data_IF_499824727666
#
_entry.id   IF_499824727666
#
_cell.length_a   1.000
_cell.length_b   1.000
_cell.length_c   1.000
_cell.angle_alpha   90.00
_cell.angle_beta   90.00
_cell.angle_gamma   90.00
#
_symmetry.space_group_name_H-M   'P 1'
#
loop_
_entity.id
_entity.type
_entity.pdbx_description
1 polymer ?
#
# COMPACT_ATOMS: atom_id res chain seq x y z
N UNK A 1 -9.19 4.93 106.93
CA UNK A 1 -11.06 4.93 107.23
C UNK A 1 -11.48 6.09 106.00
N UNK A 2 -12.86 5.79 105.47
CA UNK A 2 -13.17 6.80 104.45
C UNK A 2 -12.95 7.84 103.34
N UNK A 3 -13.13 7.29 101.82
CA UNK A 3 -14.68 7.40 101.61
C UNK A 3 -15.02 8.47 100.58
N UNK A 4 -15.35 9.12 99.35
CA UNK A 4 -15.80 9.92 99.14
C UNK A 4 -15.18 10.46 97.49
N UNK A 5 -15.23 9.64 96.51
CA UNK A 5 -16.41 10.04 95.67
C UNK A 5 -16.52 10.98 94.25
N UNK A 6 -16.89 11.24 93.23
CA UNK A 6 -17.41 12.28 92.29
C UNK A 6 -16.53 12.23 91.21
N UNK A 7 -16.92 12.03 89.63
CA UNK A 7 -17.90 11.36 89.16
C UNK A 7 -17.51 11.45 87.70
N UNK A 8 -18.39 10.40 86.96
CA UNK A 8 -18.03 9.89 85.52
C UNK A 8 -19.20 11.03 84.56
N UNK A 9 -18.17 11.65 83.51
CA UNK A 9 -18.69 12.79 82.32
C UNK A 9 -18.53 11.50 80.92
N UNK A 10 -19.68 11.33 80.41
CA UNK A 10 -20.08 10.51 79.16
C UNK A 10 -20.50 11.79 78.35
N UNK A 11 -19.73 11.88 76.80
CA UNK A 11 -20.06 12.36 76.20
C UNK A 11 -20.87 11.73 75.17
N UNK A 12 -21.90 12.20 74.72
CA UNK A 12 -23.22 11.37 73.91
C UNK A 12 -22.37 11.83 72.33
N UNK A 13 -21.37 10.95 71.56
CA UNK A 13 -21.46 11.70 69.69
C UNK A 13 -22.50 11.04 69.17
N UNK A 14 -23.51 11.73 68.69
CA UNK A 14 -24.49 11.44 67.90
C UNK A 14 -24.32 11.16 66.52
N UNK A 15 -24.89 10.00 66.12
CA UNK A 15 -25.01 8.97 64.41
C UNK A 15 -25.27 10.36 63.85
N UNK A 16 -24.35 11.06 62.48
CA UNK A 16 -24.89 11.28 61.24
C UNK A 16 -24.80 9.70 60.84
N UNK A 17 -25.54 9.40 59.69
CA UNK A 17 -25.82 8.32 59.07
C UNK A 17 -25.25 9.11 57.94
N UNK A 18 -24.39 7.80 56.98
CA UNK A 18 -23.69 8.70 55.47
C UNK A 18 -24.67 8.23 54.63
N UNK A 19 -24.69 8.97 53.46
CA UNK A 19 -26.00 8.83 52.19
C UNK A 19 -25.42 7.88 51.73
N UNK A 20 -26.78 6.73 50.93
CA UNK A 20 -25.60 5.40 50.11
C UNK A 20 -24.86 5.83 48.81
N UNK A 21 -23.98 4.79 48.29
CA UNK A 21 -23.73 4.94 47.37
C UNK A 21 -24.42 4.74 46.19
N UNK A 22 -24.46 6.00 45.33
CA UNK A 22 -24.97 5.62 43.98
C UNK A 22 -24.45 4.26 43.45
N UNK A 23 -25.36 3.51 42.83
CA UNK A 23 -25.48 2.23 41.93
C UNK A 23 -24.86 2.50 40.37
N UNK A 24 -23.76 2.24 40.24
CA UNK A 24 -23.23 2.34 38.76
C UNK A 24 -23.76 1.09 38.21
N UNK A 25 -24.88 2.05 37.13
CA UNK A 25 -25.03 0.96 36.15
C UNK A 25 -23.92 0.07 35.15
N UNK A 26 -24.28 -1.24 34.54
CA UNK A 26 -23.37 -2.17 33.98
C UNK A 26 -23.31 -0.88 32.24
N UNK A 27 -21.74 -0.43 32.53
CA UNK A 27 -20.82 -0.26 31.01
C UNK A 27 -21.44 -1.55 30.33
N UNK A 28 -22.29 -1.14 28.82
CA UNK A 28 -22.09 -1.97 28.06
C UNK A 28 -20.86 -2.07 27.47
N UNK A 29 -19.60 -2.58 27.37
CA UNK A 29 -18.40 -2.35 26.87
C UNK A 29 -18.92 -3.11 24.75
N UNK A 30 -19.30 -2.12 23.88
CA UNK A 30 -19.40 -2.52 22.86
C UNK A 30 -17.74 -3.26 22.30
N UNK A 31 -17.79 -4.60 22.05
CA UNK A 31 -16.40 -4.39 21.60
C UNK A 31 -16.68 -4.41 19.95
N UNK A 32 -15.89 -3.55 19.74
CA UNK A 32 -15.62 -2.53 18.46
C UNK A 32 -15.01 -4.29 17.42
N UNK A 33 -14.96 -4.41 17.08
CA UNK A 33 -14.45 -5.36 15.62
C UNK A 33 -12.89 -5.06 15.44
N UNK A 34 -11.96 -6.05 15.80
CA UNK A 34 -10.48 -5.61 15.55
C UNK A 34 -10.27 -5.98 14.16
N UNK A 35 -10.93 -6.21 13.61
CA UNK A 35 -10.57 -6.58 11.96
C UNK A 35 -10.08 -5.26 11.23
N UNK A 36 -9.26 -5.39 10.04
CA UNK A 36 -9.52 -4.37 9.26
C UNK A 36 -10.89 -4.72 8.21
N UNK A 37 -11.31 -3.21 7.83
CA UNK A 37 -12.57 -3.58 7.14
C UNK A 37 -12.77 -4.41 5.73
N UNK A 38 -13.50 -5.19 5.18
CA UNK A 38 -13.12 -6.44 3.59
C UNK A 38 -13.46 -4.63 2.99
N UNK A 39 -12.23 -5.35 2.42
CA UNK A 39 -11.97 -4.64 1.08
C UNK A 39 -13.19 -4.64 0.39
N UNK A 40 -13.63 -3.15 0.02
CA UNK A 40 -14.56 -2.80 -1.26
C UNK A 40 -14.41 -3.40 -2.53
N UNK A 41 -15.18 -4.09 -3.14
CA UNK A 41 -15.00 -4.80 -4.16
C UNK A 41 -14.52 -3.93 -5.81
N UNK A 42 -13.46 -4.63 -5.96
CA UNK A 42 -12.85 -3.93 -6.88
C UNK A 42 -13.57 -3.53 -8.46
N UNK A 43 -13.46 -2.34 -8.43
CA UNK A 43 -14.13 -2.09 -10.01
C UNK A 43 -13.09 -2.22 -11.27
N UNK A 44 -13.63 -2.78 -12.51
CA UNK A 44 -12.35 -3.37 -13.64
C UNK A 44 -13.82 -2.45 -14.87
N UNK A 45 -13.02 -1.84 -15.33
CA UNK A 45 -13.51 -1.33 -16.58
C UNK A 45 -12.78 -1.38 -18.09
N UNK A 46 -13.69 -0.79 -18.97
CA UNK A 46 -12.65 -1.16 -20.47
C UNK A 46 -12.20 0.00 -20.37
N UNK A 47 -11.09 0.21 -21.38
CA UNK A 47 -10.55 1.80 -21.83
C UNK A 47 -10.75 1.80 -23.28
N UNK A 48 -10.31 3.26 -23.22
CA UNK A 48 -10.43 3.87 -24.67
C UNK A 48 -9.02 4.46 -25.07
N UNK A 49 -8.64 4.85 -26.46
CA UNK A 49 -7.50 5.13 -26.80
C UNK A 49 -7.25 6.41 -25.38
N UNK A 50 -8.57 7.65 -26.08
CA UNK A 50 -8.20 8.85 -25.04
C UNK A 50 -8.60 8.55 -23.84
N UNK A 51 -8.71 8.26 -22.80
CA UNK A 51 -8.49 7.67 -21.53
C UNK A 51 -7.11 7.11 -21.17
N UNK A 52 -6.23 6.74 -22.47
CA UNK A 52 -5.24 6.66 -22.15
C UNK A 52 -4.17 7.78 -22.48
N UNK A 53 -4.48 8.51 -23.27
CA UNK A 53 -3.97 9.40 -23.01
C UNK A 53 -2.01 9.27 -23.64
N UNK A 54 -1.48 9.80 -23.14
CA UNK A 54 0.03 10.54 -23.62
C UNK A 54 0.47 8.75 -23.40
N UNK A 55 0.41 7.89 -22.61
CA UNK A 55 0.82 6.47 -22.19
C UNK A 55 0.33 5.46 -23.27
N UNK A 56 -0.36 5.73 -24.43
CA UNK A 56 -0.65 4.86 -25.56
C UNK A 56 -0.58 4.99 -26.64
N UNK A 57 -0.37 5.07 -28.00
CA UNK A 57 -0.07 5.56 -29.21
C UNK A 57 -1.00 4.49 -30.21
N UNK A 58 -0.59 4.82 -31.55
CA UNK A 58 -0.39 4.07 -32.80
C UNK A 58 1.08 3.20 -32.68
N UNK A 59 1.29 2.22 -32.55
CA UNK A 59 2.58 1.26 -32.43
C UNK A 59 2.98 1.05 -31.36
N UNK A 60 1.87 0.85 -30.39
CA UNK A 60 2.30 -0.17 -29.22
C UNK A 60 1.90 -1.39 -29.33
N UNK A 61 2.24 -2.22 -28.79
CA UNK A 61 2.30 -3.65 -28.99
C UNK A 61 0.33 -4.36 -28.39
N UNK A 62 -0.66 -3.74 -27.70
CA UNK A 62 -1.73 -3.87 -27.52
C UNK A 62 -2.36 -2.82 -27.67
N UNK A 63 -3.51 -3.28 -28.32
CA UNK A 63 -4.79 -2.74 -28.14
C UNK A 63 -5.52 -1.94 -27.13
N UNK A 64 -6.02 -1.08 -26.78
CA UNK A 64 -6.12 -0.34 -25.81
C UNK A 64 -7.95 -1.41 -25.25
N UNK A 65 -8.13 -1.99 -26.14
CA UNK A 65 -9.54 -3.07 -25.78
C UNK A 65 -8.78 -4.21 -25.36
N UNK A 66 -7.54 -4.04 -25.01
CA UNK A 66 -7.26 -5.41 -23.82
C UNK A 66 -6.34 -5.00 -22.75
N UNK A 67 -6.76 -3.74 -22.68
CA UNK A 67 -6.56 -3.09 -21.44
C UNK A 67 -7.91 -2.75 -20.75
N UNK A 68 -7.90 -2.98 -19.30
CA UNK A 68 -8.81 -3.00 -18.10
C UNK A 68 -7.62 -1.64 -17.10
N UNK A 69 -8.98 -0.86 -17.05
CA UNK A 69 -8.61 -0.10 -15.54
C UNK A 69 -9.55 -0.84 -14.67
N UNK A 70 -8.48 -0.83 -13.50
CA UNK A 70 -8.88 -1.84 -12.23
C UNK A 70 -8.78 -0.82 -10.76
N UNK A 71 -9.52 -0.47 -10.50
CA UNK A 71 -10.07 0.32 -9.36
C UNK A 71 -9.06 -0.71 -8.08
N UNK A 72 -8.48 -0.16 -6.95
CA UNK A 72 -7.82 -1.00 -5.97
C UNK A 72 -7.51 -0.34 -4.62
N UNK A 73 -8.20 -1.05 -3.67
CA UNK A 73 -7.78 0.04 -2.37
C UNK A 73 -6.16 -0.43 -1.77
N UNK A 74 -5.77 0.75 -0.92
CA UNK A 74 -4.43 0.27 -0.89
C UNK A 74 -4.59 1.30 1.18
N UNK A 75 -3.26 0.81 1.40
CA UNK A 75 -2.85 1.44 3.28
C UNK A 75 -2.42 2.53 2.38
N UNK A 76 -2.32 4.05 2.58
CA UNK A 76 -1.64 4.78 2.49
C UNK A 76 -0.23 4.91 3.31
N UNK A 77 0.75 5.47 3.25
CA UNK A 77 1.76 6.01 4.92
C UNK A 77 0.94 6.54 5.74
N UNK A 78 0.05 7.11 5.26
CA UNK A 78 -1.07 7.80 6.41
C UNK A 78 -1.62 7.27 7.54
N UNK A 79 -1.27 5.68 7.22
CA UNK A 79 -2.02 4.64 7.65
C UNK A 79 -3.48 4.21 7.16
N UNK A 80 -4.14 5.29 6.33
CA UNK A 80 -5.74 5.44 5.77
C UNK A 80 -6.08 4.50 4.47
N UNK A 81 -7.26 3.89 4.56
CA UNK A 81 -7.51 3.22 3.25
C UNK A 81 -7.88 4.05 2.33
N UNK A 82 -7.14 4.12 0.79
CA UNK A 82 -6.99 5.19 -0.34
C UNK A 82 -7.61 3.97 -1.68
N UNK A 83 -8.49 4.79 -2.63
CA UNK A 83 -8.33 4.15 -4.17
C UNK A 83 -7.87 4.36 -4.84
N UNK A 84 -6.92 3.93 -5.57
CA UNK A 84 -6.09 4.04 -6.70
C UNK A 84 -6.73 3.18 -8.22
N UNK A 85 -5.90 3.50 -9.12
CA UNK A 85 -5.98 2.65 -10.72
C UNK A 85 -5.03 2.14 -10.86
N UNK A 86 -5.01 0.67 -11.54
CA UNK A 86 -4.13 0.46 -12.47
C UNK A 86 -4.69 -0.03 -13.85
N UNK A 87 -3.87 0.00 -14.80
CA UNK A 87 -4.16 -0.33 -16.06
C UNK A 87 -3.44 -1.77 -16.81
N UNK A 88 -4.11 -2.70 -16.67
CA UNK A 88 -3.41 -3.75 -17.12
C UNK A 88 -4.19 -4.45 -18.02
N UNK A 89 -2.94 -5.47 -18.73
CA UNK A 89 -3.89 -6.73 -19.56
C UNK A 89 -5.21 -7.32 -18.85
N UNK A 90 -5.88 -7.59 -19.50
CA UNK A 90 -7.64 -8.14 -19.52
C UNK A 90 -7.18 -9.26 -18.75
N UNK A 91 -6.26 -10.03 -19.30
CA UNK A 91 -5.85 -11.61 -18.94
C UNK A 91 -5.77 -11.47 -17.32
N UNK A 92 -4.92 -10.37 -16.98
CA UNK A 92 -4.58 -10.16 -15.63
C UNK A 92 -5.35 -9.62 -14.25
N UNK A 93 -6.64 -9.09 -14.64
CA UNK A 93 -7.05 -8.38 -14.01
C UNK A 93 -7.55 -9.35 -12.71
N UNK A 94 -7.53 -10.43 -12.35
CA UNK A 94 -7.95 -11.87 -11.43
C UNK A 94 -7.05 -11.90 -10.84
N UNK A 95 -5.88 -11.93 -11.35
CA UNK A 95 -4.29 -11.77 -10.52
C UNK A 95 -3.97 -10.63 -9.92
N UNK A 96 -4.66 -9.34 -10.34
CA UNK A 96 -3.81 -8.22 -9.68
C UNK A 96 -5.17 -7.62 -8.83
N UNK A 97 -6.33 -7.72 -9.03
CA UNK A 97 -7.02 -8.04 -7.67
C UNK A 97 -7.00 -8.98 -6.18
N UNK A 98 -6.34 -9.92 -6.83
CA UNK A 98 -5.61 -10.91 -5.63
C UNK A 98 -4.83 -10.06 -4.70
N UNK A 99 -3.96 -9.77 -5.58
CA UNK A 99 -2.67 -9.09 -5.23
C UNK A 99 -2.55 -8.02 -4.30
N UNK A 100 -3.49 -6.77 -5.02
CA UNK A 100 -3.44 -5.52 -4.13
C UNK A 100 -4.21 -5.78 -3.04
N UNK A 101 -5.33 -7.01 -3.29
CA UNK A 101 -6.62 -7.20 -1.93
C UNK A 101 -5.55 -7.93 -0.99
N UNK A 102 -4.07 -8.71 -1.29
CA UNK A 102 -3.31 -9.10 0.05
C UNK A 102 -2.73 -7.78 0.38
N UNK A 103 -1.90 -7.37 0.15
CA UNK A 103 -1.12 -5.97 -0.02
C UNK A 103 -1.81 -5.11 1.02
N UNK A 104 -3.38 -5.21 0.73
CA UNK A 104 -3.94 -4.30 1.57
C UNK A 104 -4.45 -4.72 3.17
N UNK A 105 -4.53 -6.33 3.28
CA UNK A 105 -4.89 -6.76 4.24
C UNK A 105 -3.49 -6.87 4.98
N UNK A 106 -2.39 -7.19 4.48
CA UNK A 106 -1.13 -6.97 4.98
C UNK A 106 -0.68 -5.79 5.47
N UNK A 107 -1.44 -4.70 4.81
CA UNK A 107 -1.59 -3.34 5.62
C UNK A 107 -0.02 -2.61 4.88
N UNK A 108 0.35 -3.27 3.95
CA UNK A 108 2.09 -2.62 2.88
C UNK A 108 1.40 -1.43 2.53
N UNK A 109 2.05 -0.28 3.03
CA UNK A 109 2.02 1.24 2.51
C UNK A 109 2.67 1.13 1.07
N UNK A 110 1.64 2.08 0.30
CA UNK A 110 1.84 2.20 -0.87
C UNK A 110 1.06 4.07 -0.90
N UNK A 111 2.24 4.68 -1.26
CA UNK A 111 2.14 5.92 -1.30
C UNK A 111 0.67 6.46 -2.46
N UNK A 112 0.76 5.76 -3.32
CA UNK A 112 -0.27 6.25 -4.29
C UNK A 112 -0.47 5.34 -5.67
N UNK A 113 -1.97 5.32 -6.24
CA UNK A 113 -1.73 4.55 -7.54
C UNK A 113 -2.95 5.08 -8.55
N UNK A 114 -1.64 5.51 -9.50
CA UNK A 114 -1.88 6.49 -10.42
C UNK A 114 -1.99 5.83 -12.00
N UNK A 115 -2.66 5.69 -12.78
CA UNK A 115 -2.30 5.28 -14.31
C UNK A 115 -0.95 6.60 -14.65
N UNK A 116 0.14 5.99 -15.52
CA UNK A 116 0.99 6.72 -16.41
C UNK A 116 0.58 8.39 -16.49
N UNK A 117 -0.64 8.43 -17.20
CA UNK A 117 -1.37 9.44 -18.34
C UNK A 117 -1.01 10.63 -17.37
N UNK A 118 -1.45 10.45 -15.68
CA UNK A 118 -1.59 11.67 -15.02
C UNK A 118 -0.07 12.47 -14.53
N UNK A 119 0.97 12.38 -15.87
CA UNK A 119 2.24 12.44 -15.78
C UNK A 119 2.25 13.50 -17.21
N UNK A 120 2.69 14.82 -17.40
CA UNK A 120 3.10 14.89 -18.55
C UNK A 120 4.06 14.21 -19.65
N UNK A 121 3.09 13.53 -20.69
CA UNK A 121 3.60 13.00 -21.28
C UNK A 121 3.62 11.57 -21.37
N UNK A 122 2.94 10.74 -19.75
CA UNK A 122 3.41 9.83 -19.35
C UNK A 122 4.83 10.01 -19.22
N UNK A 123 5.35 10.72 -18.59
CA UNK A 123 6.89 10.57 -18.21
C UNK A 123 7.13 9.46 -17.41
N UNK A 124 7.74 8.51 -17.28
CA UNK A 124 7.97 7.68 -16.76
C UNK A 124 9.08 7.97 -15.03
N UNK A 125 9.87 8.66 -15.46
CA UNK A 125 10.71 9.47 -14.75
C UNK A 125 10.12 10.47 -13.03
N UNK A 126 9.45 10.85 -13.51
CA UNK A 126 8.35 11.44 -12.92
C UNK A 126 7.62 11.14 -12.03
N UNK A 127 6.83 9.60 -12.73
CA UNK A 127 6.11 9.11 -11.91
C UNK A 127 6.84 8.17 -10.94
N UNK A 128 7.50 7.93 -11.08
CA UNK A 128 8.82 6.67 -10.35
C UNK A 128 9.55 8.09 -8.96
N UNK A 129 9.57 9.00 -9.53
CA UNK A 129 9.97 10.20 -8.43
C UNK A 129 9.19 10.95 -7.62
N UNK A 130 7.56 10.55 -7.92
CA UNK A 130 6.33 10.92 -7.05
C UNK A 130 5.88 9.71 -6.46
N UNK A 131 7.14 8.67 -7.03
CA UNK A 131 6.92 7.31 -5.60
C UNK A 131 5.22 6.31 -6.24
N UNK A 132 4.85 6.70 -7.32
CA UNK A 132 3.45 6.37 -7.61
C UNK A 132 3.90 4.70 -8.51
N UNK A 133 3.02 3.86 -7.76
CA UNK A 133 2.82 2.72 -8.33
C UNK A 133 2.01 2.96 -9.86
N UNK A 134 2.44 2.18 -10.58
CA UNK A 134 1.75 2.08 -12.13
C UNK A 134 1.82 0.99 -12.86
N UNK A 135 1.35 0.79 -13.42
CA UNK A 135 1.22 -0.72 -13.99
C UNK A 135 1.16 -0.16 -16.01
N UNK A 136 0.30 -0.28 -16.77
CA UNK A 136 0.81 -0.02 -17.91
C UNK A 136 1.36 1.58 -18.59
N UNK A 137 2.07 1.54 -19.14
CA UNK A 137 2.51 2.89 -19.77
C UNK A 137 3.46 2.21 -21.21
N UNK A 138 3.35 2.46 -22.66
CA UNK A 138 3.85 2.15 -23.63
C UNK A 138 4.95 2.71 -24.10
N UNK A 139 5.77 2.10 -23.62
CA UNK A 139 7.39 2.58 -23.70
C UNK A 139 8.26 1.35 -24.05
N UNK A 140 9.04 1.52 -25.17
CA UNK A 140 10.63 0.47 -24.87
C UNK A 140 11.31 0.74 -23.65
N UNK A 141 12.11 -0.37 -23.69
CA UNK A 141 13.18 -0.63 -22.65
C UNK A 141 14.44 0.23 -22.94
N UNK A 142 14.61 1.16 -22.38
CA UNK A 142 15.78 1.85 -22.83
C UNK A 142 17.05 1.04 -23.03
N UNK A 143 17.61 1.83 -24.35
CA UNK A 143 18.75 0.99 -25.01
C UNK A 143 18.85 -0.11 -25.39
N UNK A 144 17.42 -0.59 -26.00
CA UNK A 144 16.58 -2.07 -26.55
C UNK A 144 15.96 -1.34 -27.82
N UNK A 145 15.58 -2.11 -28.69
CA UNK A 145 14.58 -2.74 -29.51
C UNK A 145 13.37 -3.20 -28.83
N UNK A 146 13.36 -3.81 -27.82
CA UNK A 146 12.13 -4.27 -27.13
C UNK A 146 11.06 -3.17 -26.75
N UNK A 147 9.94 -4.10 -26.15
CA UNK A 147 9.21 -3.17 -25.34
C UNK A 147 8.93 -3.73 -24.16
N UNK A 148 8.99 -2.57 -23.32
CA UNK A 148 8.71 -3.21 -21.86
C UNK A 148 7.56 -4.23 -21.14
N UNK A 149 7.56 -4.51 -20.73
CA UNK A 149 6.46 -5.88 -20.25
C UNK A 149 4.94 -4.60 -19.79
N UNK A 150 5.58 -2.96 -19.18
CA UNK A 150 4.76 -2.19 -18.97
C UNK A 150 3.65 -1.83 -20.48
N UNK A 151 4.46 -1.59 -21.16
CA UNK A 151 3.79 -1.81 -22.41
C UNK A 151 2.68 -2.82 -23.21
N UNK A 152 2.60 -4.08 -22.38
CA UNK A 152 1.49 -4.74 -22.60
C UNK A 152 0.91 -4.76 -21.42
N UNK A 153 0.92 -4.13 -20.44
CA UNK A 153 -0.04 -3.70 -19.40
C UNK A 153 0.30 -5.34 -18.60
N UNK A 154 1.52 -5.78 -18.46
CA UNK A 154 1.69 -6.83 -17.38
C UNK A 154 3.02 -6.98 -16.71
N UNK A 155 3.45 -5.34 -16.46
CA UNK A 155 4.31 -5.16 -15.84
C UNK A 155 3.24 -4.15 -14.17
N UNK A 156 3.82 -4.01 -12.81
CA UNK A 156 3.70 -3.29 -12.49
C UNK A 156 4.80 -2.87 -11.68
N UNK A 157 5.18 -1.34 -11.44
CA UNK A 157 6.42 -0.79 -10.05
C UNK A 157 5.73 -0.55 -8.46
N UNK A 158 5.78 -0.99 -8.33
CA UNK A 158 6.28 -0.72 -6.58
C UNK A 158 6.73 -0.02 -5.73
N UNK A 159 5.76 1.49 -5.43
CA UNK A 159 6.73 2.75 -4.75
C UNK A 159 8.33 2.71 -5.61
N UNK A 160 8.60 3.27 -6.76
CA UNK A 160 9.39 3.39 -7.29
C UNK A 160 10.52 3.60 -6.52
N UNK A 161 9.94 4.97 -5.70
CA UNK A 161 10.90 5.61 -4.78
C UNK A 161 11.89 5.10 -3.65
N UNK A 162 11.06 3.94 -3.12
CA UNK A 162 11.55 3.64 -2.05
C UNK A 162 12.12 2.01 -2.61
N UNK A 163 11.95 2.01 -4.07
CA UNK A 163 12.50 0.27 -4.51
C UNK A 163 12.93 0.64 -5.66
N UNK A 164 14.14 1.54 -5.81
CA UNK A 164 14.90 1.95 -7.34
C UNK A 164 15.57 0.98 -7.79
N UNK A 165 15.35 0.95 -9.48
CA UNK A 165 16.03 0.05 -10.40
C UNK A 165 17.84 -0.02 -10.39
N UNK A 166 18.77 -0.25 -10.09
CA UNK A 166 19.89 -0.52 -10.00
C UNK A 166 20.23 -1.09 -11.04
N UNK A 167 21.11 0.04 -11.70
CA UNK A 167 22.51 -0.54 -13.23
C UNK A 167 23.33 -0.96 -13.00
N UNK A 168 24.38 -1.85 -13.43
CA UNK A 168 25.81 -2.65 -13.47
C UNK A 168 26.02 -1.20 -13.07
N UNK A 169 26.25 -0.22 -13.87
CA UNK A 169 26.93 0.90 -14.10
C UNK A 169 27.16 1.92 -12.65
N UNK A 170 26.36 1.27 -11.66
CA UNK A 170 25.79 2.43 -10.70
C UNK A 170 24.43 3.52 -10.57
N UNK A 171 24.43 3.44 -11.91
CA UNK A 171 23.36 4.39 -12.07
C UNK A 171 22.14 3.73 -11.51
N UNK A 172 21.35 4.97 -11.25
CA UNK A 172 19.66 4.48 -10.60
C UNK A 172 18.98 4.99 -11.03
N UNK A 173 17.57 4.34 -10.81
CA UNK A 173 15.72 5.35 -11.30
C UNK A 173 15.42 4.82 -9.96
N UNK A 174 14.35 5.79 -9.58
CA UNK A 174 14.30 7.37 -10.12
C UNK A 174 15.74 7.65 -9.34
N UNK A 175 15.48 9.19 -9.80
CA UNK A 175 16.97 9.91 -9.55
C UNK A 175 17.03 10.53 -8.06
N UNK A 176 15.57 10.39 -7.54
CA UNK A 176 15.89 11.13 -5.96
C UNK A 176 15.18 9.90 -5.40
N UNK A 177 16.08 8.71 -5.04
CA UNK A 177 16.10 7.54 -4.91
C UNK A 177 17.49 6.90 -3.87
N UNK A 178 18.41 7.73 -3.67
CA UNK A 178 20.01 7.60 -3.29
C UNK A 178 19.49 6.83 -1.95
N UNK A 179 19.19 7.38 -1.47
CA UNK A 179 18.83 6.97 -0.13
C UNK A 179 18.48 5.31 0.06
N UNK A 180 17.66 5.01 -0.44
CA UNK A 180 17.06 3.93 -0.82
C UNK A 180 17.89 2.63 -1.22
N UNK A 181 19.52 3.21 -2.14
CA UNK A 181 19.94 2.58 -2.42
C UNK A 181 20.80 1.36 -1.06
N UNK A 182 20.78 1.91 -0.03
CA UNK A 182 21.27 1.05 1.20
C UNK A 182 20.15 0.58 1.67
N UNK A 183 20.19 -1.14 0.92
CA UNK A 183 19.57 -2.07 1.74
C UNK A 183 19.23 -2.65 3.04
N UNK A 184 20.03 -1.99 4.01
CA UNK A 184 20.21 -3.18 4.92
C UNK A 184 18.56 -1.63 6.26
N UNK A 185 18.49 -0.89 4.97
CA UNK A 185 17.12 -0.05 5.70
C UNK A 185 15.57 -0.80 5.71
N UNK A 186 14.94 -0.66 6.77
CA UNK A 186 13.54 -1.52 6.90
C UNK A 186 12.12 -0.41 6.93
N UNK A 187 12.54 0.85 6.56
CA UNK A 187 11.49 1.93 5.96
C UNK A 187 10.07 0.86 5.57
N UNK A 188 8.53 1.36 5.99
CA UNK A 188 7.66 0.75 5.56
C UNK A 188 7.62 1.35 3.72
N UNK A 189 7.30 0.03 3.16
CA UNK A 189 7.02 0.20 1.87
C UNK A 189 8.11 -0.09 0.57
N UNK A 190 9.48 -0.52 1.57
CA UNK A 190 10.76 -0.81 1.37
C UNK A 190 10.31 -2.53 0.71
N UNK A 191 11.28 -3.08 -0.22
CA UNK A 191 11.20 -4.58 -0.30
C UNK A 191 12.05 -5.21 -0.43
N UNK A 192 12.35 -6.61 0.61
CA UNK A 192 13.51 -7.22 0.60
C UNK A 192 13.12 -8.63 0.07
N UNK A 193 14.21 -9.12 -0.27
CA UNK A 193 13.77 -10.79 -0.43
C UNK A 193 12.80 -11.71 0.51
N UNK A 194 11.88 -12.33 0.33
CA UNK A 194 11.13 -13.30 1.02
C UNK A 194 10.34 -12.49 1.57
N UNK A 195 10.02 -11.06 1.62
CA UNK A 195 9.11 -9.97 2.33
C UNK A 195 7.28 -10.70 1.79
N UNK A 196 6.34 -10.74 2.39
CA UNK A 196 5.37 -11.14 2.28
C UNK A 196 4.67 -10.05 1.39
N UNK A 197 5.46 -9.10 1.01
CA UNK A 197 4.98 -8.28 -0.18
C UNK A 197 5.41 -8.82 -1.62
N UNK A 198 6.23 -9.51 -1.80
CA UNK A 198 6.63 -9.72 -3.21
C UNK A 198 6.06 -11.16 -3.04
N UNK A 199 6.01 -12.09 -2.17
CA UNK A 199 5.09 -12.86 -2.37
C UNK A 199 3.63 -13.03 -2.53
N UNK A 200 3.17 -11.35 -2.44
CA UNK A 200 1.71 -11.24 -2.78
C UNK A 200 1.85 -11.24 -4.14
N UNK A 201 3.12 -11.00 -5.23
CA UNK A 201 2.93 -11.57 -6.48
C UNK A 201 3.08 -12.34 -7.11
N UNK A 202 4.39 -13.08 -6.09
CA UNK A 202 5.23 -14.45 -6.46
C UNK A 202 4.44 -16.00 -6.75
N UNK A 203 3.75 -15.62 -5.71
CA UNK A 203 2.73 -17.04 -5.08
C UNK A 203 1.69 -17.27 -6.68
N UNK A 204 1.33 -15.77 -7.56
CA UNK A 204 0.42 -15.77 -8.46
C UNK A 204 1.49 -16.21 -9.96
N UNK A 205 2.80 -16.73 -9.66
CA UNK A 205 3.42 -16.93 -10.47
C UNK A 205 4.26 -15.12 -11.77
N UNK A 206 4.38 -14.28 -10.61
CA UNK A 206 4.87 -12.89 -11.37
C UNK A 206 6.52 -13.05 -10.87
N UNK A 207 7.20 -12.88 -11.50
CA UNK A 207 8.70 -12.54 -11.63
C UNK A 207 8.91 -11.46 -10.74
N UNK A 208 10.03 -11.40 -9.94
CA UNK A 208 10.58 -10.10 -9.14
C UNK A 208 11.62 -9.62 -9.97
N UNK A 209 11.85 -8.32 -10.17
CA UNK A 209 12.88 -7.72 -10.90
C UNK A 209 14.10 -7.48 -9.63
N UNK A 210 13.49 -7.56 -8.26
CA UNK A 210 15.16 -7.78 -7.73
C UNK A 210 15.66 -9.07 -7.51
N UNK A 211 15.22 -9.95 -8.24
CA UNK A 211 15.99 -11.24 -8.63
C UNK A 211 17.19 -10.98 -9.92
N UNK A 212 16.92 -10.23 -10.66
CA UNK A 212 17.62 -9.92 -11.88
C UNK A 212 19.21 -9.68 -11.44
N UNK A 213 19.93 -10.12 -12.51
CA UNK A 213 21.23 -9.34 -11.84
C UNK A 213 22.00 -8.04 -12.43
N UNK A 214 21.36 -7.72 -13.53
CA UNK A 214 21.60 -6.30 -14.50
C UNK A 214 20.47 -6.14 -15.69
N UNK A 215 19.74 -5.03 -14.80
CA UNK A 215 19.56 -3.69 -13.88
C UNK A 215 19.15 -5.61 -12.57
N UNK A 216 19.21 -4.69 -11.29
CA UNK A 216 18.29 -5.32 -10.14
C UNK A 216 17.30 -3.98 -10.32
N UNK A 217 16.03 -4.42 -10.06
CA UNK A 217 14.89 -3.75 -10.20
C UNK A 217 13.98 -3.77 -8.94
N UNK A 218 14.46 -3.17 -7.83
CA UNK A 218 13.55 -3.86 -6.93
C UNK A 218 11.96 -3.37 -6.73
N UNK A 219 11.31 -2.11 -7.68
CA UNK A 219 10.40 -1.79 -8.21
C UNK A 219 9.26 -2.55 -8.64
N UNK A 220 10.11 -3.68 -9.54
CA UNK A 220 9.75 -3.98 -10.72
C UNK A 220 8.40 -5.69 -10.93
N UNK A 221 7.75 -6.18 -11.09
CA UNK A 221 6.89 -7.37 -11.32
C UNK A 221 6.69 -7.71 -12.38
N UNK A 222 6.75 -8.51 -12.70
CA UNK A 222 6.20 -8.71 -14.56
C UNK A 222 5.44 -10.18 -14.30
N UNK A 223 4.08 -10.35 -15.29
CA UNK A 223 3.80 -11.90 -15.90
C UNK A 223 3.76 -11.63 -17.47
N UNK A 224 5.04 -12.00 -17.70
CA UNK A 224 4.93 -12.33 -19.13
C UNK A 224 4.33 -12.98 -20.25
#
# INVERSE_FOLDING_TARGET
>A
MLAGALAAGVALTQCAAAPPPLAAGPTSVASSPTGPPPAPAASVRPVTAAELGPSWRPGCPVDPAQLRRVEVDHIGFDGRTHRGELIVHQDLVPEVITIFGRLYRLGFPIEKIRPADHYPGADDELSMQDDNTSAFNCRGIPGSEHWSQHAYGRAIDLNPRLNPCVYATGAFQPRNAADYLDRSRTDPGLLHDGDPAIRAFTDHGWNWGGHWAAPTDYQHFERP
#
